data_IF_752595232764
#
_entry.id   IF_752595232764
#
_cell.length_a   1.000
_cell.length_b   1.000
_cell.length_c   1.000
_cell.angle_alpha   90.00
_cell.angle_beta   90.00
_cell.angle_gamma   90.00
#
_symmetry.space_group_name_H-M   'P 1'
#
loop_
_entity.id
_entity.type
_entity.pdbx_description
1 polymer ?
#
# COMPACT_ATOMS: atom_id res chain seq x y z
N UNK A 1 -1.86 17.06 17.21
CA UNK A 1 -1.01 15.53 17.27
C UNK A 1 -1.71 14.15 16.09
N UNK A 2 -1.21 14.14 15.09
CA UNK A 2 -1.48 12.75 14.42
C UNK A 2 -0.51 12.00 14.49
N UNK A 3 -1.25 10.35 14.55
CA UNK A 3 -0.90 9.23 14.78
C UNK A 3 -0.97 8.50 13.21
N UNK A 4 0.27 7.56 13.31
CA UNK A 4 0.72 6.92 12.60
C UNK A 4 0.73 5.41 13.27
N UNK A 5 -0.27 4.39 13.03
CA UNK A 5 -0.23 3.15 13.36
C UNK A 5 0.37 2.38 12.47
N UNK A 6 1.33 1.70 12.86
CA UNK A 6 2.25 0.58 11.51
C UNK A 6 3.62 1.43 11.05
N UNK A 7 4.26 2.74 12.46
CA UNK A 7 4.67 3.37 11.44
C UNK A 7 6.46 3.08 10.49
N UNK A 8 6.56 1.71 11.00
CA UNK A 8 7.65 1.18 10.48
C UNK A 8 7.68 0.69 8.33
N UNK A 9 6.41 0.78 8.80
CA UNK A 9 6.33 0.38 7.13
C UNK A 9 6.93 1.54 5.73
N UNK A 10 6.72 1.02 4.64
CA UNK A 10 7.24 1.76 3.32
C UNK A 10 6.31 3.20 3.47
N UNK A 11 5.04 3.17 3.61
CA UNK A 11 3.77 4.13 3.56
C UNK A 11 3.72 4.71 4.67
N UNK A 12 4.28 4.10 6.08
CA UNK A 12 4.21 5.25 6.97
C UNK A 12 5.37 6.23 7.26
N UNK A 13 6.77 5.25 6.65
CA UNK A 13 7.90 6.25 6.47
C UNK A 13 7.51 7.67 5.57
N UNK A 14 7.14 7.56 4.29
CA UNK A 14 7.03 8.81 3.27
C UNK A 14 5.78 9.05 3.85
N UNK A 15 4.90 8.87 4.60
CA UNK A 15 3.40 10.06 5.11
C UNK A 15 4.20 10.41 6.47
N UNK A 16 5.44 10.16 7.09
CA UNK A 16 5.59 10.72 8.39
C UNK A 16 6.23 12.22 8.07
N UNK A 17 7.30 11.74 7.04
CA UNK A 17 7.98 12.67 6.00
C UNK A 17 6.86 14.19 5.56
N UNK A 18 6.11 13.61 4.80
CA UNK A 18 5.18 14.39 4.57
C UNK A 18 4.27 15.17 5.25
N UNK A 19 3.80 14.84 5.99
CA UNK A 19 2.62 14.88 7.33
C UNK A 19 3.49 16.20 7.79
N UNK A 20 4.99 15.59 8.43
CA UNK A 20 5.90 16.42 8.80
C UNK A 20 5.69 17.98 8.16
N UNK A 21 6.42 18.13 6.74
CA UNK A 21 6.82 19.01 5.83
C UNK A 21 5.57 19.92 5.76
N UNK A 22 4.34 19.68 5.49
CA UNK A 22 3.20 20.21 5.39
C UNK A 22 1.93 20.12 6.13
N UNK A 23 1.84 19.31 6.92
CA UNK A 23 0.63 19.42 7.78
C UNK A 23 0.30 19.79 8.97
N UNK A 24 1.39 19.42 10.00
CA UNK A 24 1.83 19.22 11.23
C UNK A 24 2.89 19.46 12.03
N UNK A 25 3.26 19.80 13.27
CA UNK A 25 4.37 19.77 14.01
C UNK A 25 4.43 18.80 15.17
N UNK A 26 3.15 17.81 14.73
CA UNK A 26 3.60 16.93 16.20
C UNK A 26 2.71 15.75 15.41
N UNK A 27 3.80 14.53 15.42
CA UNK A 27 3.74 13.71 14.53
C UNK A 27 3.98 12.54 15.75
N UNK A 28 3.17 10.85 16.05
CA UNK A 28 3.06 10.04 17.09
C UNK A 28 3.71 8.53 15.85
N UNK A 29 4.69 8.24 15.81
CA UNK A 29 5.09 6.99 15.29
C UNK A 29 4.71 5.84 16.39
N UNK A 30 4.12 5.05 15.93
CA UNK A 30 3.40 3.60 17.13
C UNK A 30 3.69 2.51 15.84
N UNK A 31 4.31 1.42 16.46
CA UNK A 31 5.27 0.20 15.80
C UNK A 31 5.31 -0.58 17.65
N UNK A 32 5.70 -1.38 17.43
CA UNK A 32 6.62 -2.39 18.27
C UNK A 32 7.76 -1.92 18.53
N UNK A 33 8.42 -1.38 17.61
CA UNK A 33 9.99 -1.23 17.81
C UNK A 33 9.51 0.27 17.10
N UNK A 34 9.32 1.35 17.42
CA UNK A 34 9.33 2.60 16.41
C UNK A 34 10.53 3.08 16.34
N UNK A 35 10.87 3.79 15.29
CA UNK A 35 12.09 4.50 14.73
C UNK A 35 11.64 6.04 14.38
N UNK A 36 12.62 6.88 14.55
CA UNK A 36 12.23 8.36 13.82
C UNK A 36 12.32 8.68 12.94
N UNK A 37 11.47 9.37 12.30
CA UNK A 37 11.57 9.75 10.53
C UNK A 37 11.83 10.87 10.53
N UNK A 38 11.32 12.00 11.40
CA UNK A 38 11.80 13.13 11.66
C UNK A 38 12.31 13.34 13.24
N UNK A 39 13.12 14.46 13.60
CA UNK A 39 13.64 14.95 14.70
C UNK A 39 12.85 15.09 15.86
N UNK A 40 11.36 15.93 15.32
CA UNK A 40 10.56 15.83 16.59
C UNK A 40 9.50 14.85 16.57
N UNK A 41 9.70 13.65 15.90
CA UNK A 41 8.68 12.80 15.42
C UNK A 41 8.46 12.24 17.38
N UNK A 42 7.85 12.02 18.02
CA UNK A 42 7.36 11.50 19.31
C UNK A 42 7.09 9.75 19.23
N UNK A 43 7.81 8.71 19.69
CA UNK A 43 8.16 7.43 19.24
C UNK A 43 6.82 7.13 20.41
N UNK A 44 6.28 5.69 20.18
CA UNK A 44 5.77 5.15 21.38
C UNK A 44 5.29 3.69 20.71
N UNK A 45 6.13 2.65 21.71
CA UNK A 45 5.72 1.23 21.54
C UNK A 45 4.52 0.68 21.74
N UNK A 46 4.03 0.06 20.44
CA UNK A 46 3.37 -0.63 21.02
C UNK A 46 2.46 -1.42 20.17
N UNK A 47 2.05 -3.14 20.87
CA UNK A 47 1.34 -4.05 19.89
C UNK A 47 -0.11 -3.54 19.66
N UNK A 48 -0.76 -3.98 18.65
CA UNK A 48 -2.10 -3.23 17.75
C UNK A 48 -2.59 -4.20 18.42
N UNK A 49 -1.94 -6.06 18.45
CA UNK A 49 -2.85 -7.12 19.05
C UNK A 49 -3.61 -6.28 20.57
N UNK A 50 -3.15 -5.82 21.42
CA UNK A 50 -3.26 -5.40 22.69
C UNK A 50 -3.96 -4.03 22.90
N UNK A 51 -5.07 -4.13 23.20
CA UNK A 51 -6.59 -3.06 23.21
C UNK A 51 -6.00 -1.85 23.49
N UNK A 52 -5.34 -2.20 25.21
CA UNK A 52 -5.32 -1.20 25.88
C UNK A 52 -3.97 -0.54 25.82
N UNK A 53 -2.83 -0.99 24.85
CA UNK A 53 -1.58 -0.29 24.49
C UNK A 53 -2.35 0.19 23.21
N UNK A 54 -3.01 -0.01 22.36
CA UNK A 54 -3.75 0.85 21.20
C UNK A 54 -4.30 1.47 21.83
N UNK A 55 -5.21 1.55 23.05
CA UNK A 55 -6.28 2.76 23.26
C UNK A 55 -4.93 3.78 23.74
N UNK A 56 -3.70 3.80 24.69
CA UNK A 56 -2.63 4.55 25.16
C UNK A 56 -2.07 5.65 23.58
N UNK A 57 -2.31 4.54 22.64
CA UNK A 57 -1.19 5.05 21.18
C UNK A 57 -1.95 6.05 20.16
N UNK A 58 -3.14 5.66 21.09
CA UNK A 58 -3.97 6.91 20.18
C UNK A 58 -4.86 7.69 21.12
N UNK A 59 -4.44 7.74 22.28
CA UNK A 59 -4.83 8.95 23.23
C UNK A 59 -4.25 10.05 22.63
N UNK A 60 -5.01 11.39 22.96
CA UNK A 60 -5.07 12.86 22.44
C UNK A 60 -4.59 12.71 20.82
N UNK A 61 -5.18 11.92 20.05
CA UNK A 61 -4.83 11.96 18.45
C UNK A 61 -5.86 12.92 18.16
N UNK A 62 -5.50 13.49 17.14
CA UNK A 62 -6.89 14.36 15.82
C UNK A 62 -7.36 13.32 15.33
N UNK A 63 -6.08 12.61 14.51
CA UNK A 63 -6.08 12.27 13.14
C UNK A 63 -5.27 10.84 13.47
N UNK A 64 -5.66 9.81 13.25
CA UNK A 64 -4.99 8.39 13.13
C UNK A 64 -5.09 7.71 11.74
N UNK A 65 -3.78 7.31 11.12
CA UNK A 65 -3.34 6.93 10.11
C UNK A 65 -3.37 5.48 10.74
N UNK A 66 -4.04 4.39 9.74
CA UNK A 66 -3.65 3.05 9.97
C UNK A 66 -2.94 2.11 8.78
N UNK A 67 -2.27 2.15 9.12
CA UNK A 67 -0.96 1.95 7.74
C UNK A 67 -0.11 -0.12 8.13
N UNK A 68 -0.71 -0.08 8.95
CA UNK A 68 0.12 -1.51 10.02
C UNK A 68 0.16 -2.50 8.66
N UNK A 69 1.38 -3.14 8.63
CA UNK A 69 1.75 -4.48 7.42
C UNK A 69 2.17 -5.41 8.16
N UNK A 70 1.41 -6.74 7.79
CA UNK A 70 2.02 -7.72 8.16
C UNK A 70 3.11 -8.45 7.07
N UNK A 71 3.96 -9.10 7.52
CA UNK A 71 4.39 -10.73 6.38
C UNK A 71 3.82 -11.36 5.51
N UNK A 72 3.74 -11.92 4.61
CA UNK A 72 2.69 -12.41 3.80
C UNK A 72 2.47 -13.71 3.56
N UNK A 73 1.88 -13.71 5.38
CA UNK A 73 1.29 -15.11 5.65
C UNK A 73 -0.53 -15.22 5.67
N UNK A 74 -0.78 -15.79 5.24
CA UNK A 74 -2.11 -15.89 5.04
C UNK A 74 -3.06 -15.94 6.52
N UNK A 75 -2.34 -17.29 7.26
CA UNK A 75 -3.08 -17.59 8.28
C UNK A 75 -2.60 -16.60 9.62
N UNK A 76 -1.66 -15.82 9.37
CA UNK A 76 -1.23 -14.65 9.90
C UNK A 76 -2.01 -13.33 9.72
N UNK A 77 -2.19 -13.47 8.42
CA UNK A 77 -3.73 -11.84 8.33
C UNK A 77 -4.74 -12.02 9.05
N UNK A 78 -5.55 -13.75 8.59
CA UNK A 78 -6.65 -14.30 9.51
C UNK A 78 -6.66 -13.93 10.71
N UNK A 79 -5.25 -14.15 11.75
CA UNK A 79 -5.60 -14.04 13.28
C UNK A 79 -5.56 -12.66 13.24
N UNK A 80 -4.39 -11.85 12.98
CA UNK A 80 -4.05 -11.13 13.49
C UNK A 80 -4.67 -9.05 13.08
N UNK A 81 -5.00 -9.14 11.42
CA UNK A 81 -5.31 -7.95 10.59
C UNK A 81 -6.54 -7.44 11.27
N UNK A 82 -7.84 -8.72 11.74
CA UNK A 82 -9.22 -8.02 12.33
C UNK A 82 -9.33 -7.30 13.36
N UNK A 83 -8.18 -8.54 14.24
CA UNK A 83 -8.00 -7.38 16.23
C UNK A 83 -7.45 -6.26 15.57
N UNK A 84 -5.87 -6.23 15.27
CA UNK A 84 -5.56 -4.84 15.02
C UNK A 84 -6.18 -3.77 14.83
N UNK A 85 -7.29 -4.16 13.92
CA UNK A 85 -8.00 -3.00 12.99
C UNK A 85 -8.92 -2.53 14.01
N UNK A 86 -10.15 -3.75 14.49
CA UNK A 86 -10.67 -3.29 15.69
C UNK A 86 -10.38 -2.61 17.01
N UNK A 87 -9.21 -2.95 17.57
CA UNK A 87 -8.52 -2.21 18.29
C UNK A 87 -8.39 -1.32 18.24
N UNK A 88 -7.68 -0.87 16.72
CA UNK A 88 -7.41 0.68 16.86
C UNK A 88 -8.76 1.37 16.22
N UNK A 89 -10.09 0.76 15.41
CA UNK A 89 -11.17 1.46 15.37
C UNK A 89 -11.81 2.04 17.06
N UNK A 90 -11.77 0.99 17.91
CA UNK A 90 -12.31 1.36 19.30
C UNK A 90 -11.82 2.58 19.85
N UNK A 91 -10.09 2.24 19.63
CA UNK A 91 -9.65 3.28 20.33
C UNK A 91 -9.94 5.06 19.73
N UNK A 92 -9.78 4.97 18.56
CA UNK A 92 -10.43 6.19 18.03
C UNK A 92 -11.53 6.53 18.11
N UNK A 93 -12.29 5.53 18.15
CA UNK A 93 -13.84 6.22 18.96
C UNK A 93 -13.66 6.87 20.83
N UNK A 94 -13.42 6.14 21.38
CA UNK A 94 -12.74 6.84 22.60
C UNK A 94 -11.90 8.04 22.75
N UNK A 95 -10.75 8.20 21.78
CA UNK A 95 -10.26 9.31 21.84
C UNK A 95 -11.23 10.57 20.58
N UNK A 96 -12.04 10.40 20.33
CA UNK A 96 -12.60 10.71 19.22
C UNK A 96 -12.10 11.55 18.01
N UNK A 97 -10.97 10.27 17.81
CA UNK A 97 -10.04 10.91 16.92
C UNK A 97 -10.97 10.21 15.26
N UNK A 98 -10.69 11.46 14.06
CA UNK A 98 -10.55 10.82 12.78
C UNK A 98 -9.24 9.45 12.49
N UNK A 99 -10.10 8.62 11.27
CA UNK A 99 -9.94 7.61 11.20
C UNK A 99 -9.22 7.55 9.51
N UNK A 100 -7.85 7.17 9.84
CA UNK A 100 -7.80 7.09 7.64
C UNK A 100 -7.07 5.72 7.44
N UNK A 101 -7.85 4.59 6.86
CA UNK A 101 -7.48 3.78 6.80
C UNK A 101 -6.81 3.08 5.27
N UNK A 102 -5.25 3.10 5.49
CA UNK A 102 -4.79 2.64 4.31
C UNK A 102 -4.90 1.68 3.87
N UNK A 103 -5.29 1.09 2.55
CA UNK A 103 -5.91 -0.13 1.90
C UNK A 103 -5.15 -0.48 0.57
N UNK A 104 -5.78 -1.64 0.01
CA UNK A 104 -5.26 -2.50 -1.18
C UNK A 104 -6.38 -2.72 -1.63
N UNK A 105 -6.04 -3.50 -3.17
CA UNK A 105 -7.17 -3.82 -3.84
C UNK A 105 -7.69 -5.30 -4.30
N UNK A 106 -6.97 -6.19 -2.92
CA UNK A 106 -7.03 -7.81 -2.99
C UNK A 106 -8.61 -8.24 -2.99
N UNK A 107 -9.50 -7.52 -2.23
CA UNK A 107 -10.97 -7.43 -2.32
C UNK A 107 -11.76 -7.58 -3.25
N UNK A 108 -10.97 -6.53 -4.66
CA UNK A 108 -11.70 -6.81 -5.86
C UNK A 108 -11.74 -7.51 -6.97
N UNK A 109 -12.72 -8.36 -7.47
CA UNK A 109 -12.34 -9.11 -8.77
C UNK A 109 -11.05 -8.83 -9.26
N UNK A 110 -10.72 -10.14 -9.63
CA UNK A 110 -9.61 -10.86 -10.82
C UNK A 110 -9.57 -10.81 -11.96
N UNK A 111 -10.34 -9.63 -12.14
CA UNK A 111 -10.37 -9.69 -14.05
C UNK A 111 -10.11 -8.24 -14.53
N UNK A 112 -10.52 -8.31 -16.02
CA UNK A 112 -9.79 -7.44 -16.37
C UNK A 112 -10.67 -5.70 -16.74
N UNK A 113 -11.94 -5.80 -15.23
CA UNK A 113 -12.55 -4.21 -15.99
C UNK A 113 -11.83 -3.76 -15.07
N UNK A 114 -11.95 -2.42 -14.92
CA UNK A 114 -11.16 -0.88 -14.18
C UNK A 114 -11.91 -1.31 -13.03
N UNK A 115 -11.12 -0.92 -12.05
CA UNK A 115 -11.46 -1.08 -10.70
C UNK A 115 -11.70 0.72 -10.00
N UNK A 116 -12.88 0.79 -9.53
CA UNK A 116 -13.42 2.10 -9.21
C UNK A 116 -13.52 1.92 -8.17
N UNK A 117 -14.16 2.63 -6.70
CA UNK A 117 -14.63 2.74 -5.32
C UNK A 117 -15.45 1.99 -5.47
N UNK A 118 -16.57 2.03 -6.38
CA UNK A 118 -17.76 1.55 -5.93
C UNK A 118 -17.69 0.16 -6.44
N UNK A 119 -16.30 -0.30 -7.33
CA UNK A 119 -16.16 -1.72 -7.77
C UNK A 119 -16.56 -3.04 -6.16
N UNK A 120 -17.50 -3.62 -6.62
CA UNK A 120 -17.91 -4.56 -5.66
C UNK A 120 -17.03 -5.98 -5.06
N UNK A 121 -16.89 -6.38 -4.15
CA UNK A 121 -15.92 -6.50 -3.64
C UNK A 121 -16.48 -8.75 -4.01
N UNK A 122 -15.41 -9.34 -4.75
CA UNK A 122 -15.21 -10.03 -5.08
C UNK A 122 -13.85 -10.84 -4.46
N UNK A 123 -13.53 -11.11 -3.45
CA UNK A 123 -12.53 -11.71 -3.08
C UNK A 123 -12.25 -13.59 -3.23
N UNK A 124 -10.75 -13.34 -3.96
CA UNK A 124 -10.24 -14.57 -4.07
C UNK A 124 -9.17 -15.07 -3.31
N UNK A 125 -9.25 -16.12 -2.76
CA UNK A 125 -7.96 -16.59 -1.86
C UNK A 125 -8.35 -16.15 -0.56
N UNK A 126 -7.44 -16.90 0.30
CA UNK A 126 -7.86 -16.27 2.11
C UNK A 126 -7.39 -14.81 2.36
N UNK A 127 -6.09 -13.99 1.67
CA UNK A 127 -5.48 -12.73 1.52
C UNK A 127 -6.64 -11.93 1.11
N UNK A 128 -7.53 -11.97 -0.01
CA UNK A 128 -8.38 -11.43 -0.53
C UNK A 128 -9.45 -11.45 0.30
N UNK A 129 -10.11 -13.10 0.80
CA UNK A 129 -10.96 -12.61 2.43
C UNK A 129 -10.92 -12.25 2.99
N UNK A 130 -9.51 -11.65 3.80
CA UNK A 130 -9.02 -11.01 4.88
C UNK A 130 -9.31 -9.47 4.80
N UNK A 131 -8.62 -8.92 3.28
CA UNK A 131 -8.77 -8.03 3.21
C UNK A 131 -10.34 -6.97 3.24
N UNK A 132 -11.23 -8.20 2.23
CA UNK A 132 -12.38 -7.89 2.07
C UNK A 132 -12.99 -7.42 3.56
N UNK A 133 -13.21 -8.32 4.57
CA UNK A 133 -13.63 -8.59 6.02
C UNK A 133 -13.19 -6.91 6.71
N UNK A 134 -11.78 -6.72 6.48
CA UNK A 134 -11.08 -5.03 7.43
C UNK A 134 -11.55 -4.01 6.73
N UNK A 135 -12.06 -4.41 4.74
CA UNK A 135 -12.72 -2.92 4.47
C UNK A 135 -14.15 -3.03 4.67
N UNK A 136 -14.74 -4.23 5.08
CA UNK A 136 -16.08 -3.66 5.54
C UNK A 136 -16.33 -3.52 7.11
N UNK A 137 -15.37 -3.80 8.00
CA UNK A 137 -15.23 -3.04 9.12
C UNK A 137 -15.24 -1.90 9.12
N UNK A 138 -14.49 -1.63 8.49
CA UNK A 138 -13.94 0.54 7.99
C UNK A 138 -15.77 0.83 7.29
N UNK A 139 -16.41 0.29 6.74
CA UNK A 139 -17.17 0.46 6.02
C UNK A 139 -18.59 1.05 6.80
N UNK A 140 -18.49 -0.07 7.39
CA UNK A 140 -19.55 -0.52 8.65
C UNK A 140 -19.03 0.82 9.76
N UNK A 141 -18.21 1.16 10.20
CA UNK A 141 -17.68 2.22 11.20
C UNK A 141 -17.77 3.73 10.42
N UNK A 142 -17.38 3.55 9.30
CA UNK A 142 -18.10 5.18 8.55
C UNK A 142 -19.50 4.87 8.25
N UNK A 143 -20.25 4.10 8.60
CA UNK A 143 -21.61 4.04 8.28
C UNK A 143 -22.91 4.40 9.62
N UNK A 144 -21.81 4.21 10.53
CA UNK A 144 -21.99 4.44 12.17
C UNK A 144 -21.84 6.10 12.43
N UNK A 145 -21.11 6.47 11.66
CA UNK A 145 -20.52 8.06 11.85
C UNK A 145 -20.57 8.92 13.42
N UNK A 146 -19.99 7.97 14.05
CA UNK A 146 -19.38 8.26 15.66
C UNK A 146 -18.07 9.07 15.82
N UNK A 147 -17.48 8.73 14.60
CA UNK A 147 -16.12 9.60 14.43
C UNK A 147 -16.27 9.33 12.59
N UNK A 148 -15.47 10.77 12.17
CA UNK A 148 -14.64 10.63 10.91
C UNK A 148 -13.60 9.57 10.33
N UNK A 149 -14.15 8.74 9.50
CA UNK A 149 -13.63 7.99 8.63
C UNK A 149 -13.36 7.87 7.24
N UNK A 150 -12.31 7.61 6.96
CA UNK A 150 -12.03 7.32 5.47
C UNK A 150 -11.33 6.43 4.78
N UNK A 151 -11.66 5.91 3.66
CA UNK A 151 -10.28 4.56 3.01
C UNK A 151 -9.82 5.33 2.17
N UNK A 152 -8.36 5.32 2.27
CA UNK A 152 -7.39 5.18 1.33
C UNK A 152 -6.87 3.91 0.60
N UNK A 153 -7.86 3.60 -0.91
CA UNK A 153 -7.03 2.18 -1.59
C UNK A 153 -6.06 2.44 -2.50
N UNK A 154 -5.13 2.05 -2.67
CA UNK A 154 -3.53 1.87 -3.16
C UNK A 154 -3.63 0.18 -4.26
N UNK A 155 -3.25 0.34 -5.37
CA UNK A 155 -3.51 -0.87 -6.54
C UNK A 155 -1.88 -1.63 -6.08
N UNK A 156 -1.41 -2.32 -7.10
CA UNK A 156 0.49 -2.83 -6.92
C UNK A 156 1.15 -1.36 -6.43
N UNK A 157 2.15 -1.90 -5.88
CA UNK A 157 3.64 -0.57 -5.65
C UNK A 157 4.35 -0.84 -6.35
N UNK A 158 5.40 0.44 -6.58
CA UNK A 158 6.48 0.60 -6.28
C UNK A 158 7.26 1.42 -6.19
N UNK A 159 8.44 1.59 -5.81
CA UNK A 159 9.21 3.13 -5.12
C UNK A 159 10.76 2.51 -4.70
N UNK A 160 10.83 3.36 -4.12
CA UNK A 160 11.93 3.63 -3.31
C UNK A 160 12.72 2.95 -2.15
N UNK A 161 13.87 3.01 -1.51
CA UNK A 161 14.19 1.94 -0.46
C UNK A 161 13.84 0.74 -0.59
N UNK A 162 13.53 0.10 0.50
CA UNK A 162 13.51 -1.33 0.79
C UNK A 162 11.45 -1.22 0.90
N UNK A 163 11.38 -1.89 0.44
CA UNK A 163 9.62 -2.22 -0.21
C UNK A 163 9.34 -3.80 -0.21
N UNK A 164 8.11 -3.91 -0.08
CA UNK A 164 7.33 -5.50 0.08
C UNK A 164 7.24 -5.82 -1.44
N UNK A 165 6.90 -4.56 -2.65
CA UNK A 165 6.59 -4.76 -3.48
C UNK A 165 7.03 -5.97 -4.59
N UNK A 166 6.27 -6.82 -5.07
CA UNK A 166 6.82 -7.87 -5.86
C UNK A 166 7.27 -7.17 -7.39
N UNK A 167 6.56 -6.11 -7.48
CA UNK A 167 7.86 -5.62 -8.57
C UNK A 167 8.90 -4.70 -8.11
N UNK A 168 9.21 -4.18 -7.37
CA UNK A 168 10.67 -4.04 -6.88
C UNK A 168 11.56 -5.28 -6.82
N UNK A 169 11.36 -6.33 -5.90
CA UNK A 169 11.53 -7.67 -5.94
C UNK A 169 12.33 -8.13 -7.12
N UNK A 170 10.88 -8.26 -8.23
CA UNK A 170 10.83 -9.61 -9.31
C UNK A 170 11.90 -8.14 -10.25
N UNK A 171 11.88 -6.97 -10.73
CA UNK A 171 12.35 -6.27 -11.35
C UNK A 171 13.47 -5.30 -11.02
N UNK A 172 13.04 -4.45 -10.43
CA UNK A 172 13.78 -3.36 -9.95
C UNK A 172 15.20 -3.77 -9.18
N UNK A 173 15.05 -4.32 -8.14
CA UNK A 173 15.70 -5.07 -7.20
C UNK A 173 17.38 -5.97 -8.17
N UNK A 174 16.65 -6.64 -8.78
CA UNK A 174 17.17 -7.41 -10.22
C UNK A 174 18.02 -6.51 -10.77
N UNK A 175 17.51 -5.81 -10.94
CA UNK A 175 18.43 -4.76 -12.13
C UNK A 175 19.15 -4.14 -11.43
N UNK A 176 19.11 -4.01 -9.97
CA UNK A 176 20.11 -3.14 -9.11
C UNK A 176 21.31 -4.26 -8.95
N UNK A 177 20.90 -5.34 -8.72
CA UNK A 177 21.61 -6.56 -8.27
C UNK A 177 22.60 -7.21 -9.91
N UNK A 178 22.39 -6.22 -10.62
CA UNK A 178 22.83 -6.59 -12.27
C UNK A 178 22.62 -8.69 -12.58
N UNK A 179 21.32 -8.77 -12.31
CA UNK A 179 20.76 -9.83 -12.36
C UNK A 179 19.35 -9.41 -13.23
N UNK A 180 19.21 -10.53 -14.46
CA UNK A 180 18.15 -10.66 -15.13
C UNK A 180 16.40 -10.50 -14.51
N UNK A 181 15.98 -9.53 -14.59
CA UNK A 181 14.20 -9.56 -14.81
C UNK A 181 13.47 -10.54 -14.32
N UNK A 182 12.20 -10.81 -13.82
CA UNK A 182 10.90 -11.88 -13.55
C UNK A 182 10.10 -11.34 -13.37
N UNK A 183 9.51 -11.75 -14.60
CA UNK A 183 8.02 -11.11 -14.89
C UNK A 183 7.28 -12.50 -14.61
N UNK A 184 6.39 -12.46 -13.31
CA UNK A 184 5.01 -13.62 -13.68
C UNK A 184 3.83 -13.80 -14.15
N UNK A 185 3.94 -14.72 -15.03
CA UNK A 185 2.81 -15.28 -15.68
C UNK A 185 3.06 -14.99 -16.60
N UNK A 186 2.34 -13.29 -17.34
CA UNK A 186 2.52 -12.92 -18.39
C UNK A 186 3.06 -11.36 -18.39
N UNK A 187 3.24 -10.95 -19.63
CA UNK A 187 3.95 -9.57 -19.83
C UNK A 187 3.20 -9.00 -20.84
N UNK A 188 2.62 -9.27 -21.41
CA UNK A 188 1.61 -8.84 -22.12
C UNK A 188 0.11 -7.83 -20.95
N UNK A 189 -0.14 -8.40 -20.20
CA UNK A 189 -1.15 -7.85 -19.13
C UNK A 189 -0.49 -6.37 -18.65
N UNK A 190 -1.97 -5.53 -18.97
CA UNK A 190 -1.43 -4.33 -18.44
C UNK A 190 -1.71 -4.03 -16.93
N UNK A 191 -0.63 -3.45 -16.21
CA UNK A 191 -0.71 -2.85 -14.94
C UNK A 191 -1.11 -1.28 -14.51
N UNK A 192 -1.57 -1.36 -13.40
CA UNK A 192 -1.52 0.10 -12.39
C UNK A 192 -0.85 0.36 -11.26
N UNK A 193 0.44 0.78 -11.33
CA UNK A 193 1.05 0.63 -10.36
C UNK A 193 1.47 1.70 -9.71
N UNK A 194 1.29 1.94 -8.42
CA UNK A 194 1.30 3.49 -7.69
C UNK A 194 2.79 3.83 -7.46
N UNK A 195 3.14 4.61 -7.35
CA UNK A 195 4.48 4.66 -6.82
C UNK A 195 4.38 5.26 -5.44
N UNK A 196 5.08 4.44 -4.64
CA UNK A 196 4.83 4.82 -2.74
C UNK A 196 4.92 6.26 -1.89
N UNK A 197 5.73 6.83 -3.00
CA UNK A 197 5.56 8.23 -1.79
C UNK A 197 4.44 9.12 -2.74
N UNK A 198 3.99 8.85 -3.48
CA UNK A 198 2.40 8.88 -4.41
C UNK A 198 1.29 8.91 -3.68
N UNK A 199 1.65 7.49 -2.82
CA UNK A 199 0.44 6.73 -2.10
C UNK A 199 0.58 7.74 -0.98
N UNK A 200 1.61 8.19 0.00
CA UNK A 200 1.81 8.63 1.09
C UNK A 200 1.23 9.73 1.56
N UNK A 201 1.74 10.74 -0.01
CA UNK A 201 1.52 12.15 -0.52
C UNK A 201 -0.29 12.38 -0.13
N UNK A 202 -0.98 11.71 -1.17
CA UNK A 202 -2.43 11.00 -1.21
C UNK A 202 -3.09 10.81 0.03
N UNK A 203 -2.68 9.89 1.04
CA UNK A 203 -3.37 9.74 2.02
C UNK A 203 -2.79 11.17 2.87
N UNK A 204 -1.63 11.47 2.96
CA UNK A 204 -1.16 12.70 3.55
C UNK A 204 -2.61 14.10 3.59
N UNK A 205 -2.99 13.66 2.27
CA UNK A 205 -3.96 14.91 1.69
C UNK A 205 -4.82 14.55 2.18
N UNK A 206 -5.75 13.63 1.95
CA UNK A 206 -7.10 13.00 2.32
C UNK A 206 -6.83 13.14 3.69
N UNK A 207 -6.15 12.57 4.44
CA UNK A 207 -6.44 12.80 6.35
C UNK A 207 -6.16 14.31 6.54
N UNK A 208 -6.19 15.35 5.56
CA UNK A 208 -6.11 16.57 6.20
C UNK A 208 -6.93 17.58 5.72
N UNK A 209 -7.91 16.57 4.94
CA UNK A 209 -9.03 17.00 4.32
C UNK A 209 -10.72 17.13 4.86
N UNK A 210 -11.18 17.83 5.42
CA UNK A 210 -12.37 17.53 6.02
C UNK A 210 -13.16 16.46 5.25
N UNK A 211 -13.70 17.66 4.00
CA UNK A 211 -14.72 16.48 3.43
C UNK A 211 -14.49 15.10 2.29
N UNK A 212 -12.98 14.72 2.82
CA UNK A 212 -12.71 13.41 2.45
C UNK A 212 -13.26 12.64 2.80
N UNK A 213 -13.57 12.78 4.33
CA UNK A 213 -14.27 11.32 5.38
C UNK A 213 -15.52 11.27 4.89
N UNK A 214 -16.03 10.31 5.36
CA UNK A 214 -17.10 9.67 5.11
C UNK A 214 -16.70 8.91 3.51
N UNK A 215 -15.76 8.68 2.86
CA UNK A 215 -15.55 8.20 1.40
C UNK A 215 -14.63 7.34 1.60
N UNK A 216 -14.59 6.27 0.21
CA UNK A 216 -13.82 5.70 -0.36
C UNK A 216 -13.07 6.49 -0.94
N UNK A 217 -11.79 6.08 -1.22
CA UNK A 217 -10.89 7.26 -2.38
C UNK A 217 -9.62 6.10 -2.81
N UNK A 218 -9.49 5.72 -4.25
CA UNK A 218 -8.49 5.92 -4.99
C UNK A 218 -7.21 6.45 -5.13
N UNK A 219 -6.08 5.73 -4.26
CA UNK A 219 -5.41 7.03 -4.25
C UNK A 219 -4.76 7.05 -5.79
N UNK A 220 -4.09 8.52 -6.16
CA UNK A 220 -3.62 8.70 -7.18
C UNK A 220 -2.00 8.25 -8.09
N UNK A 221 -2.55 7.61 -9.38
CA UNK A 221 -1.89 6.90 -10.05
C UNK A 221 -1.55 7.72 -11.04
N UNK A 222 -0.54 7.48 -11.71
CA UNK A 222 0.00 7.97 -13.47
C UNK A 222 -1.28 6.60 -14.39
N UNK A 223 -2.13 7.77 -15.19
CA UNK A 223 -2.85 6.97 -16.18
C UNK A 223 -2.09 6.34 -17.29
N UNK A 224 -1.11 6.46 -17.56
CA UNK A 224 -0.57 5.04 -18.33
C UNK A 224 -0.48 3.99 -17.83
N UNK A 225 -0.89 2.75 -18.34
CA UNK A 225 -1.06 1.28 -17.63
C UNK A 225 0.16 0.42 -18.69
N UNK A 226 0.97 0.40 -18.24
CA UNK A 226 2.25 -0.47 -19.18
C UNK A 226 2.16 -1.72 -18.89
N UNK A 227 2.55 -2.26 -19.62
CA UNK A 227 2.76 -3.26 -20.02
C UNK A 227 3.85 -4.15 -18.83
N UNK A 228 3.70 -5.46 -17.94
CA UNK A 228 4.98 -5.97 -17.55
C UNK A 228 6.01 -5.65 -18.36
N UNK A 229 6.21 -6.10 -19.95
CA UNK A 229 7.21 -5.50 -21.04
C UNK A 229 7.51 -4.59 -21.03
N UNK A 230 6.91 -3.39 -21.14
CA UNK A 230 6.98 -2.19 -21.32
C UNK A 230 7.85 -1.63 -20.09
N UNK A 231 7.36 -1.91 -19.36
CA UNK A 231 7.74 -1.48 -18.11
C UNK A 231 9.22 -1.83 -17.27
N UNK A 232 9.31 -3.43 -17.91
CA UNK A 232 10.58 -3.88 -17.75
C UNK A 232 11.56 -3.31 -18.85
N UNK A 233 11.19 -2.90 -19.59
CA UNK A 233 11.77 -2.58 -20.86
C UNK A 233 12.72 -0.87 -20.67
N UNK A 234 11.51 -0.42 -19.97
CA UNK A 234 11.62 0.83 -19.58
C UNK A 234 12.81 0.65 -18.40
N UNK A 235 12.26 0.29 -17.25
CA UNK A 235 13.49 -0.19 -16.34
C UNK A 235 14.93 -0.41 -16.92
N UNK A 236 14.91 -0.97 -17.45
CA UNK A 236 15.93 -1.92 -17.98
C UNK A 236 16.35 -0.72 -18.43
N UNK A 237 16.43 -0.09 -19.31
CA UNK A 237 16.88 1.45 -20.10
C UNK A 237 17.47 2.22 -19.05
N UNK A 238 16.61 2.59 -18.31
CA UNK A 238 16.64 3.52 -17.11
C UNK A 238 18.09 2.86 -15.92
N UNK A 239 18.02 1.66 -15.86
CA UNK A 239 19.55 0.96 -15.06
C UNK A 239 20.61 1.16 -15.84
N UNK A 240 20.70 1.15 -16.94
CA UNK A 240 21.91 1.75 -18.67
C UNK A 240 22.05 -0.04 -18.41
N UNK A 241 21.01 -0.83 -18.73
CA UNK A 241 21.20 -2.44 -19.08
C UNK A 241 20.34 -2.99 -20.51
N UNK A 242 21.31 -3.80 -21.27
CA UNK A 242 20.18 -4.31 -22.12
C UNK A 242 18.68 -4.89 -21.30
N UNK A 243 17.70 -4.60 -22.12
CA UNK A 243 16.40 -5.00 -21.80
C UNK A 243 16.39 -6.59 -22.23
N UNK A 244 16.28 -7.31 -20.97
CA UNK A 244 16.51 -8.76 -20.89
C UNK A 244 15.63 -9.68 -19.73
N UNK A 245 14.64 -9.99 -19.96
CA UNK A 245 13.92 -10.59 -18.86
C UNK A 245 13.77 -12.32 -19.22
N UNK A 246 12.96 -12.75 -17.83
CA UNK A 246 12.29 -14.19 -18.31
C UNK A 246 10.63 -13.79 -17.75
N UNK A 247 10.22 -14.38 -18.34
CA UNK A 247 8.34 -14.60 -18.07
C UNK A 247 8.28 -15.82 -17.32
N UNK A 248 8.48 -16.21 -15.82
CA UNK A 248 7.78 -17.11 -15.14
C UNK A 248 6.66 -17.50 -15.21
N UNK A 249 5.96 -18.56 -15.84
CA UNK A 249 4.53 -19.09 -16.53
C UNK A 249 4.02 -19.71 -14.83
N UNK A 250 2.93 -20.07 -14.94
CA UNK A 250 2.00 -20.46 -13.95
C UNK A 250 2.82 -22.12 -13.15
N UNK A 251 2.67 -22.81 -13.92
CA UNK A 251 3.26 -24.35 -13.44
C UNK A 251 4.91 -24.01 -12.54
N UNK A 252 5.60 -23.59 -13.17
CA UNK A 252 6.87 -23.41 -12.27
C UNK A 252 6.61 -22.69 -11.14
N UNK A 253 6.31 -21.41 -10.50
CA UNK A 253 5.38 -21.41 -9.29
C UNK A 253 4.30 -22.28 -8.43
N UNK A 254 3.75 -23.03 -9.05
CA UNK A 254 2.55 -23.92 -8.89
C UNK A 254 3.95 -25.23 -8.45
N UNK A 255 4.76 -25.21 -8.55
CA UNK A 255 5.54 -26.44 -8.47
C UNK A 255 6.54 -25.94 -7.58
N UNK A 256 6.80 -25.01 -7.20
CA UNK A 256 8.39 -24.34 -6.42
C UNK A 256 7.20 -23.68 -5.04
N UNK A 257 5.73 -23.88 -5.06
CA UNK A 257 5.22 -23.79 -3.83
C UNK A 257 5.02 -24.63 -2.81
N UNK A 258 5.10 -26.30 -3.81
CA UNK A 258 5.04 -27.33 -2.41
C UNK A 258 6.28 -27.02 -1.78
N UNK A 259 7.35 -26.82 -2.34
CA UNK A 259 8.95 -26.65 -1.66
C UNK A 259 8.65 -25.87 -0.62
N UNK A 260 8.19 -24.14 -1.33
CA UNK A 260 8.74 -23.61 -0.30
C UNK A 260 7.08 -22.49 0.18
N UNK A 261 7.27 -22.50 1.42
CA UNK A 261 5.87 -21.45 2.11
C UNK A 261 5.90 -20.22 1.20
N UNK A 262 6.80 -19.33 1.19
CA UNK A 262 7.07 -17.95 0.65
C UNK A 262 6.24 -18.12 -1.01
N UNK A 263 6.86 -19.03 -2.03
CA UNK A 263 6.51 -18.77 -3.01
C UNK A 263 4.29 -19.58 -3.33
N UNK A 264 3.99 -20.50 -2.14
CA UNK A 264 2.80 -20.72 -1.66
C UNK A 264 1.85 -19.64 -1.44
N UNK A 265 2.35 -19.29 -0.81
CA UNK A 265 2.11 -18.00 -0.14
C UNK A 265 1.29 -16.29 -1.06
N UNK A 266 2.77 -16.64 -2.24
CA UNK A 266 2.33 -15.60 -3.60
C UNK A 266 1.15 -16.93 -4.63
N UNK A 267 1.02 -17.83 -4.46
CA UNK A 267 0.35 -18.68 -5.73
C UNK A 267 -1.43 -18.19 -5.31
N UNK A 268 -1.86 -17.74 -4.49
CA UNK A 268 -3.31 -16.99 -4.50
C UNK A 268 -3.52 -15.99 -4.95
N UNK A 269 -2.32 -14.90 -5.75
CA UNK A 269 -2.03 -13.82 -5.93
C UNK A 269 -1.83 -13.99 -7.71
N UNK A 270 -1.42 -15.24 -7.74
CA UNK A 270 -0.78 -15.44 -8.90
C UNK A 270 -2.22 -15.37 -10.33
N UNK A 271 -3.65 -15.19 -10.22
CA UNK A 271 -4.32 -15.17 -11.28
C UNK A 271 -4.67 -13.37 -11.58
N UNK A 272 -4.36 -12.26 -10.39
CA UNK A 272 -4.03 -11.01 -10.90
C UNK A 272 -3.43 -10.73 -11.67
N UNK A 273 -2.15 -11.85 -12.26
CA UNK A 273 -1.23 -11.38 -13.29
C UNK A 273 -1.19 -11.91 -15.27
N UNK A 274 -2.66 -12.83 -14.35
CA UNK A 274 -3.06 -13.41 -15.93
C UNK A 274 -3.98 -12.95 -16.53
N UNK A 275 -4.16 -11.62 -16.06
CA UNK A 275 -5.38 -10.32 -17.01
C UNK A 275 -5.14 -8.99 -16.49
N UNK A 276 -5.68 -7.95 -17.46
CA UNK A 276 -5.42 -7.23 -16.67
C UNK A 276 -5.62 -6.52 -15.19
N UNK A 277 -5.01 -5.47 -14.98
CA UNK A 277 -5.50 -5.03 -13.55
C UNK A 277 -5.40 -3.60 -13.67
N UNK A 278 -6.75 -2.79 -13.97
CA UNK A 278 -7.05 -1.77 -13.92
C UNK A 278 -7.40 -0.47 -12.97
N UNK A 279 -6.53 0.66 -12.30
CA UNK A 279 -7.02 0.49 -10.94
C UNK A 279 -7.66 2.20 -11.76
N UNK A 280 -8.99 3.02 -11.62
CA UNK A 280 -9.10 4.11 -11.57
C UNK A 280 -9.14 5.60 -10.42
N UNK A 281 -8.28 6.48 -10.70
CA UNK A 281 -7.75 7.23 -10.06
C UNK A 281 -8.42 8.79 -9.73
N UNK A 282 -9.45 8.59 -10.96
CA UNK A 282 -9.91 9.83 -11.29
C UNK A 282 -10.51 10.59 -10.48
N UNK A 283 -11.53 10.54 -9.58
CA UNK A 283 -12.09 11.05 -8.16
C UNK A 283 -11.25 11.36 -7.75
N UNK A 284 -9.98 11.44 -7.16
CA UNK A 284 -9.02 12.09 -6.53
C UNK A 284 -8.28 12.78 -6.99
N UNK A 285 -8.47 13.11 -8.45
CA UNK A 285 -7.49 13.49 -9.39
C UNK A 285 -8.56 15.10 -9.63
N UNK A 286 -10.19 14.55 -9.61
CA UNK A 286 -10.91 15.95 -10.20
C UNK A 286 -11.08 16.79 -8.64
N UNK A 287 -10.92 15.52 -7.26
CA UNK A 287 -10.84 16.36 -6.27
C UNK A 287 -9.80 17.69 -5.90
N UNK A 288 -8.62 17.14 -6.37
CA UNK A 288 -6.95 17.60 -5.88
C UNK A 288 -6.37 17.59 -7.76
N UNK A 289 -6.88 18.89 -8.61
CA UNK A 289 -6.30 18.93 -9.73
C UNK A 289 -4.39 19.61 -9.28
N UNK A 290 -4.03 19.88 -8.47
CA UNK A 290 -2.59 20.60 -8.26
C UNK A 290 -2.08 19.06 -7.43
N UNK A 291 -2.28 18.34 -7.48
CA UNK A 291 -1.36 16.86 -6.94
C UNK A 291 -0.79 16.50 -7.94
N UNK A 292 0.38 16.93 -8.42
CA UNK A 292 1.59 15.93 -8.86
C UNK A 292 2.02 14.44 -9.12
N UNK A 293 1.28 13.73 -9.83
CA UNK A 293 1.60 12.11 -10.01
C UNK A 293 2.78 11.99 -10.76
N UNK A 294 3.78 11.37 -10.16
CA UNK A 294 5.20 10.75 -10.29
C UNK A 294 4.68 9.60 -11.67
N UNK A 295 5.23 10.37 -13.04
CA UNK A 295 5.15 9.07 -13.73
C UNK A 295 6.14 8.07 -13.46
N UNK A 296 5.91 6.64 -14.18
CA UNK A 296 6.97 5.70 -14.48
C UNK A 296 8.55 5.87 -14.79
N UNK A 297 8.96 6.93 -15.86
CA UNK A 297 9.42 7.51 -16.05
C UNK A 297 10.71 7.95 -14.71
N UNK A 298 10.36 8.96 -14.01
CA UNK A 298 10.89 9.97 -13.21
C UNK A 298 10.76 9.33 -11.75
N UNK A 299 10.33 7.90 -11.40
CA UNK A 299 9.95 6.66 -10.28
C UNK A 299 11.13 6.18 -10.34
N UNK A 300 10.98 5.91 -11.91
CA UNK A 300 12.45 4.55 -12.09
C UNK A 300 13.87 5.40 -11.85
N UNK A 301 13.74 6.70 -12.32
CA UNK A 301 14.77 7.79 -12.12
C UNK A 301 15.55 7.99 -10.87
N UNK A 302 14.72 8.35 -10.26
CA UNK A 302 14.43 8.54 -9.24
C UNK A 302 14.90 7.18 -8.17
N UNK A 303 14.97 6.35 -8.53
CA UNK A 303 15.18 5.06 -7.75
C UNK A 303 16.43 4.96 -8.24
N UNK A 304 17.24 5.00 -9.18
CA UNK A 304 18.50 4.75 -9.79
C UNK A 304 19.24 5.60 -9.60
N UNK A 305 18.59 7.28 -8.65
CA UNK A 305 19.71 8.01 -8.43
C UNK A 305 20.23 7.60 -7.00
N UNK A 306 18.86 7.55 -5.96
CA UNK A 306 19.34 7.11 -4.91
C UNK A 306 19.69 5.46 -4.86
N UNK A 307 20.04 4.98 -5.89
CA UNK A 307 20.66 3.24 -5.63
C UNK A 307 21.85 3.90 -5.69
N UNK A 308 22.51 4.53 -6.68
CA UNK A 308 23.40 5.30 -7.10
C UNK A 308 24.65 6.06 -6.15
N UNK A 309 23.73 6.99 -5.52
CA UNK A 309 24.38 7.33 -4.20
C UNK A 309 24.58 7.01 -2.73
N UNK A 310 24.43 5.57 -2.69
CA UNK A 310 24.99 4.40 -1.95
C UNK A 310 25.76 3.53 -2.61
#
# INVERSE_FOLDING_TARGET
>A
MQTILGANGQIATELARTLHQHHTGGLRLVSRNPRKVNDDDMLMAANLLDAGQTAQAVKGSRIVYFTAGLPPDSTLWEEQFPVMLKNALLACRVARASFAYFDNTYMYPQNSQIQTEETRFAPVGRKGRVRAAMASMVLEEMARGDIPVLIARAPEFYGPGKTQSFTNALIIDRLKAGRRPLVPVRDDTRRTLIWTPDASRGLATLGNTPDAYGQTWHLPCCDDRPTYKTFVTMASRIFGRTPSYSVIGRWPLIIAGIFSKKVREIRELLPRYEQDNLFDSTKFKRRFPAFSVTTYEEGLELIRKEWRDK
#
